data_IF_704492228057
#
_entry.id   IF_704492228057
#
_cell.length_a   1.000
_cell.length_b   1.000
_cell.length_c   1.000
_cell.angle_alpha   90.00
_cell.angle_beta   90.00
_cell.angle_gamma   90.00
#
_symmetry.space_group_name_H-M   'P 1'
#
loop_
_entity.id
_entity.type
_entity.pdbx_description
1 polymer ?
#
# COMPACT_ATOMS: atom_id res chain seq x y z
N UNK A 1 38.71 -1.24 9.13
CA UNK A 1 37.86 -1.49 9.70
C UNK A 1 37.72 -2.43 9.96
N UNK A 2 37.50 -3.49 10.84
CA UNK A 2 37.74 -4.97 11.34
C UNK A 2 35.50 -5.53 11.46
N UNK A 3 35.61 -6.36 10.95
CA UNK A 3 33.99 -7.07 10.66
C UNK A 3 33.50 -7.18 11.81
N UNK A 4 34.26 -7.30 13.16
CA UNK A 4 33.54 -7.56 14.27
C UNK A 4 33.16 -6.28 14.68
N UNK A 5 33.51 -4.96 14.51
CA UNK A 5 32.93 -3.87 14.95
C UNK A 5 31.83 -2.81 14.26
N UNK A 6 31.32 -3.64 13.48
CA UNK A 6 30.73 -3.06 12.81
C UNK A 6 28.57 -3.19 13.58
N UNK A 7 28.34 -2.27 14.28
CA UNK A 7 27.07 -1.99 14.60
C UNK A 7 25.92 -1.42 14.03
N UNK A 8 24.91 -2.37 13.98
CA UNK A 8 23.48 -1.44 13.01
C UNK A 8 23.04 -0.17 13.78
N UNK A 9 22.80 0.99 12.99
CA UNK A 9 22.02 1.49 13.71
C UNK A 9 21.09 2.04 13.88
N UNK A 10 19.67 1.01 13.43
CA UNK A 10 18.64 0.44 13.69
C UNK A 10 18.65 -0.93 14.01
N UNK A 11 17.35 -0.78 14.82
CA UNK A 11 17.31 -2.82 15.83
C UNK A 11 16.63 -3.64 14.57
N UNK A 12 16.81 -4.84 14.30
CA UNK A 12 15.95 -5.48 13.38
C UNK A 12 14.63 -5.71 14.35
N UNK A 13 13.61 -6.06 13.90
CA UNK A 13 12.28 -6.53 14.16
C UNK A 13 12.23 -7.58 13.72
N UNK A 14 11.95 -8.81 15.32
CA UNK A 14 12.14 -9.97 15.22
C UNK A 14 10.43 -10.74 15.32
N UNK A 15 10.61 -11.62 14.45
CA UNK A 15 9.47 -12.56 13.22
C UNK A 15 8.44 -12.73 15.53
N UNK A 16 7.66 -12.84 15.61
CA UNK A 16 6.79 -13.44 16.68
C UNK A 16 6.49 -14.94 16.45
N UNK A 17 7.24 -15.89 17.42
CA UNK A 17 7.07 -16.97 17.15
C UNK A 17 5.16 -16.96 17.35
N UNK A 18 4.52 -18.20 17.13
CA UNK A 18 2.94 -18.25 17.88
C UNK A 18 2.73 -19.79 17.88
N UNK A 19 2.41 -20.54 18.82
CA UNK A 19 2.12 -21.89 19.88
C UNK A 19 3.42 -22.18 20.37
N UNK A 20 4.23 -20.91 20.85
CA UNK A 20 5.25 -21.87 21.67
C UNK A 20 4.91 -20.82 23.02
N UNK A 21 3.90 -21.25 23.83
CA UNK A 21 3.44 -20.39 25.25
C UNK A 21 3.74 -19.28 25.02
N UNK A 22 3.15 -17.78 25.92
CA UNK A 22 3.30 -16.47 26.02
C UNK A 22 1.50 -16.02 25.26
N UNK A 23 1.87 -15.15 24.48
CA UNK A 23 0.40 -14.03 24.36
C UNK A 23 -0.57 -14.81 23.30
N UNK A 24 0.26 -15.46 22.52
CA UNK A 24 -0.62 -16.17 21.72
C UNK A 24 -0.09 -17.94 22.38
N UNK A 25 -0.03 -18.60 22.85
CA UNK A 25 0.49 -19.96 23.28
C UNK A 25 -0.98 -21.34 22.81
N UNK A 26 -1.76 -20.44 24.12
CA UNK A 26 -2.94 -21.74 23.72
C UNK A 26 -3.71 -21.83 22.27
N UNK A 27 -4.19 -20.64 22.03
CA UNK A 27 -4.77 -20.83 20.40
C UNK A 27 -4.47 -19.91 19.59
N UNK A 28 -3.24 -19.61 19.11
CA UNK A 28 -2.43 -18.65 18.28
C UNK A 28 -3.17 -17.36 18.14
N UNK A 29 -4.11 -17.21 18.99
CA UNK A 29 -4.95 -16.08 18.49
C UNK A 29 -6.27 -16.37 17.73
N UNK A 30 -6.55 -17.56 17.67
CA UNK A 30 -7.21 -18.17 16.35
C UNK A 30 -8.81 -18.51 17.29
N UNK A 31 -8.72 -18.45 18.22
CA UNK A 31 -10.03 -18.79 19.47
C UNK A 31 -10.45 -20.50 19.74
N UNK A 32 -11.13 -21.02 20.07
CA UNK A 32 -11.05 -22.73 20.65
C UNK A 32 -11.72 -23.53 19.33
N UNK A 33 -12.81 -23.15 18.76
CA UNK A 33 -13.32 -24.13 17.98
C UNK A 33 -13.95 -23.31 17.04
N UNK A 34 -14.54 -23.86 16.11
CA UNK A 34 -15.69 -23.46 15.27
C UNK A 34 -14.47 -23.38 13.57
N UNK A 35 -15.28 -22.70 12.59
CA UNK A 35 -14.57 -22.92 11.33
C UNK A 35 -13.91 -21.79 10.95
N UNK A 36 -13.33 -20.99 12.14
CA UNK A 36 -12.13 -19.88 11.82
C UNK A 36 -11.15 -20.77 12.35
N UNK A 37 -11.08 -21.70 13.03
CA UNK A 37 -10.08 -22.44 13.95
C UNK A 37 -9.31 -23.40 13.21
N UNK A 38 -9.89 -24.03 12.10
CA UNK A 38 -9.32 -25.28 11.20
C UNK A 38 -8.79 -24.36 10.38
N UNK A 39 -7.76 -25.60 10.00
CA UNK A 39 -6.88 -25.39 8.85
C UNK A 39 -7.95 -25.44 7.63
N UNK A 40 -6.87 -25.08 6.25
CA UNK A 40 -7.71 -25.37 5.06
C UNK A 40 -8.80 -24.30 4.26
N UNK A 41 -9.46 -23.68 5.23
CA UNK A 41 -10.73 -23.08 5.16
C UNK A 41 -10.46 -21.83 4.32
N UNK A 42 -10.92 -21.71 2.95
CA UNK A 42 -10.98 -20.45 1.92
C UNK A 42 -12.47 -19.95 2.25
N UNK A 43 -12.76 -18.98 3.34
CA UNK A 43 -13.96 -18.04 3.46
C UNK A 43 -14.33 -17.54 2.13
N UNK A 44 -15.33 -17.69 1.49
CA UNK A 44 -15.77 -16.26 0.60
C UNK A 44 -15.82 -15.13 1.35
N UNK A 45 -15.08 -13.88 0.89
CA UNK A 45 -15.13 -12.75 2.02
C UNK A 45 -16.61 -12.00 0.87
N UNK A 46 -17.16 -11.65 2.18
CA UNK A 46 -18.27 -10.51 1.87
C UNK A 46 -18.13 -9.69 0.47
N UNK A 47 -17.42 -9.17 0.67
CA UNK A 47 -17.10 -8.21 -0.61
C UNK A 47 -16.48 -8.84 -2.01
N UNK A 48 -17.01 -9.92 -2.06
CA UNK A 48 -17.15 -10.88 -3.56
C UNK A 48 -18.33 -10.35 -4.02
N UNK A 49 -19.40 -10.22 -2.79
CA UNK A 49 -20.89 -10.08 -3.40
C UNK A 49 -21.02 -9.09 -3.38
N UNK A 50 -20.64 -8.15 -3.03
CA UNK A 50 -20.57 -6.63 -3.12
C UNK A 50 -19.91 -5.78 -5.03
N UNK A 51 -19.03 -6.19 -4.65
CA UNK A 51 -18.14 -6.39 -6.16
C UNK A 51 -18.71 -7.17 -7.62
N UNK A 52 -19.33 -8.07 -7.02
CA UNK A 52 -20.44 -8.85 -8.20
C UNK A 52 -21.98 -8.08 -8.84
N UNK A 53 -22.43 -7.45 -7.63
CA UNK A 53 -23.34 -6.70 -8.20
C UNK A 53 -23.44 -5.44 -8.96
N UNK A 54 -22.03 -5.04 -8.90
CA UNK A 54 -21.50 -3.59 -9.75
C UNK A 54 -21.05 -4.04 -11.21
N UNK A 55 -21.72 -3.18 -12.27
CA UNK A 55 -21.25 -3.76 -13.27
C UNK A 55 -19.96 -3.01 -13.80
N UNK A 56 -18.77 -3.90 -14.59
CA UNK A 56 -17.48 -3.88 -15.15
C UNK A 56 -17.54 -2.27 -15.18
N UNK A 57 -16.28 -1.36 -14.97
CA UNK A 57 -16.06 -0.34 -15.44
C UNK A 57 -15.76 -0.66 -17.27
N UNK A 58 -16.61 0.31 -18.45
CA UNK A 58 -16.59 0.28 -19.45
C UNK A 58 -14.79 0.42 -19.89
N UNK A 59 -14.64 -0.51 -21.00
CA UNK A 59 -12.96 -0.49 -21.17
C UNK A 59 -12.12 -1.52 -20.03
N UNK A 60 -12.41 -1.91 -19.00
CA UNK A 60 -11.96 -3.00 -18.35
C UNK A 60 -11.55 -4.50 -19.16
N UNK A 61 -10.72 -5.42 -19.29
CA UNK A 61 -11.19 -6.18 -19.71
C UNK A 61 -10.72 -6.40 -21.07
N UNK A 62 -10.72 -5.68 -22.20
CA UNK A 62 -10.32 -5.16 -23.46
C UNK A 62 -8.67 -4.48 -23.47
N UNK A 63 -8.12 -4.65 -24.18
CA UNK A 63 -6.70 -3.33 -24.07
C UNK A 63 -6.45 -2.82 -22.99
N UNK A 64 -6.27 -3.55 -21.76
CA UNK A 64 -5.47 -2.56 -20.63
C UNK A 64 -3.76 -1.96 -20.67
N UNK A 65 -3.44 -2.01 -22.01
CA UNK A 65 -2.09 -1.71 -21.65
C UNK A 65 -2.31 0.10 -22.19
N UNK A 66 -2.51 0.05 -20.89
CA UNK A 66 -2.83 2.35 -20.79
C UNK A 66 -1.29 2.49 -20.03
N UNK A 67 -0.94 3.86 -20.70
CA UNK A 67 1.05 3.69 -20.32
C UNK A 67 0.50 4.50 -18.87
N UNK A 68 1.63 3.77 -17.69
CA UNK A 68 1.56 4.40 -16.72
C UNK A 68 2.09 5.52 -16.87
N UNK A 69 2.41 6.44 -18.01
CA UNK A 69 2.91 8.29 -17.85
C UNK A 69 1.71 9.38 -17.19
N UNK A 70 2.18 9.70 -16.17
CA UNK A 70 1.14 10.78 -16.03
C UNK A 70 0.72 11.67 -17.84
N UNK A 71 -0.61 11.62 -17.92
CA UNK A 71 -1.10 12.40 -18.88
C UNK A 71 -0.55 14.19 -18.77
N UNK A 72 -0.33 14.50 -19.61
CA UNK A 72 0.03 15.74 -19.37
C UNK A 72 -1.26 16.83 -19.41
N UNK A 73 -1.24 17.57 -18.04
CA UNK A 73 -2.53 18.63 -18.25
C UNK A 73 -2.33 20.07 -18.42
N UNK A 74 -3.31 20.50 -18.61
CA UNK A 74 -3.44 21.82 -18.40
C UNK A 74 -2.88 22.77 -17.36
N UNK A 75 -2.08 23.73 -17.15
CA UNK A 75 -1.93 24.48 -16.28
C UNK A 75 -3.18 25.84 -16.33
N UNK A 76 -3.57 26.22 -14.90
CA UNK A 76 -3.64 27.45 -15.14
C UNK A 76 -3.42 29.25 -15.56
N UNK A 77 -3.06 29.34 -15.98
CA UNK A 77 -3.21 30.64 -16.52
C UNK A 77 -2.78 31.66 -15.51
N UNK A 78 -3.50 32.12 -14.68
CA UNK A 78 -3.30 32.73 -13.53
C UNK A 78 -1.88 32.49 -12.62
N UNK A 79 -2.03 31.12 -12.00
CA UNK A 79 -0.20 30.90 -11.62
C UNK A 79 0.79 30.74 -12.67
N UNK A 80 0.80 30.81 -13.53
CA UNK A 80 1.99 30.90 -14.75
C UNK A 80 2.19 31.94 -14.96
N UNK A 81 1.05 33.17 -15.22
CA UNK A 81 1.60 34.87 -15.16
C UNK A 81 1.59 35.14 -13.60
N UNK A 82 1.67 34.49 -12.33
CA UNK A 82 2.15 35.09 -11.58
C UNK A 82 3.43 34.25 -11.50
N UNK A 83 4.10 33.16 -11.12
CA UNK A 83 4.78 33.36 -11.49
C UNK A 83 6.05 33.45 -12.38
N UNK A 84 5.43 33.89 -13.73
CA UNK A 84 6.18 35.06 -14.85
C UNK A 84 6.50 36.20 -14.40
N UNK A 85 6.00 36.72 -13.07
CA UNK A 85 5.60 38.13 -12.59
C UNK A 85 7.14 38.14 -11.27
N UNK A 86 7.11 36.63 -10.68
CA UNK A 86 8.15 37.01 -9.71
C UNK A 86 9.04 36.52 -10.26
N UNK A 87 9.18 35.73 -11.26
CA UNK A 87 10.56 35.24 -11.94
C UNK A 87 11.25 35.96 -12.56
N UNK A 88 10.31 37.73 -13.09
CA UNK A 88 11.09 38.73 -13.52
C UNK A 88 11.40 39.32 -12.77
N UNK A 89 10.87 39.44 -11.08
CA UNK A 89 11.37 40.61 -10.51
C UNK A 89 12.81 39.89 -9.46
N UNK A 90 13.11 38.39 -9.80
CA UNK A 90 14.24 37.86 -8.99
C UNK A 90 15.39 38.36 -9.91
N UNK A 91 14.96 38.02 -11.48
CA UNK A 91 15.98 38.20 -12.33
C UNK A 91 16.50 39.74 -12.64
N UNK A 92 16.57 40.86 -12.06
CA UNK A 92 16.53 42.40 -11.98
C UNK A 92 17.07 42.41 -10.64
N UNK A 93 16.82 41.86 -9.67
CA UNK A 93 17.96 41.78 -8.78
C UNK A 93 19.45 41.47 -8.85
#
# INVERSE_FOLDING_TARGET
MQFHTLKRKTKNKKTRQVGRGGTRGKTSGRGTKGQNARAGRKKRPELRDFIKRIPKLRGRGKSSLKSFKPKARGVDLKTLLAKKKANRATAKS
#
